data_IF_312462705464
#
_entry.id   IF_312462705464
#
_cell.length_a   1.000
_cell.length_b   1.000
_cell.length_c   1.000
_cell.angle_alpha   90.00
_cell.angle_beta   90.00
_cell.angle_gamma   90.00
#
_symmetry.space_group_name_H-M   'P 1'
#
loop_
_entity.id
_entity.type
_entity.pdbx_description
1 polymer ?
#
# COMPACT_ATOMS: atom_id res chain seq x y z
N UNK A 1 6.62 0.31 -20.00
CA UNK A 1 5.32 -0.41 -19.46
C UNK A 1 5.05 0.27 -17.85
N UNK A 2 5.64 0.64 -17.30
CA UNK A 2 5.18 1.48 -15.72
C UNK A 2 5.11 2.45 -15.89
N UNK A 3 5.70 3.30 -16.91
CA UNK A 3 5.92 4.97 -17.25
C UNK A 3 4.23 4.95 -18.12
N UNK A 4 3.86 3.90 -18.43
CA UNK A 4 2.21 3.58 -18.80
C UNK A 4 0.86 3.40 -18.21
N UNK A 5 1.31 3.55 -16.72
CA UNK A 5 0.27 3.72 -15.55
C UNK A 5 -0.77 4.64 -16.16
N UNK A 6 -2.19 4.00 -16.24
CA UNK A 6 -3.40 4.89 -16.56
C UNK A 6 -3.56 5.66 -15.32
N UNK A 7 -3.87 7.05 -15.44
CA UNK A 7 -4.29 7.79 -14.29
C UNK A 7 -3.32 8.79 -13.58
N UNK A 8 -3.64 9.20 -12.62
CA UNK A 8 -2.96 10.50 -11.63
C UNK A 8 -2.74 9.89 -10.38
N UNK A 9 -1.98 10.46 -9.77
CA UNK A 9 -1.89 10.14 -8.03
C UNK A 9 -3.08 10.68 -7.38
N UNK A 10 -3.46 11.65 -7.41
CA UNK A 10 -5.10 12.42 -6.98
C UNK A 10 -6.14 11.88 -7.57
N UNK A 11 -6.40 11.18 -8.94
CA UNK A 11 -7.22 10.40 -8.86
C UNK A 11 -7.66 8.79 -8.53
N UNK A 12 -8.03 8.84 -7.72
CA UNK A 12 -8.41 7.78 -6.45
C UNK A 12 -9.02 6.44 -7.15
N UNK A 13 -10.03 6.80 -8.03
CA UNK A 13 -10.31 5.61 -9.11
C UNK A 13 -9.53 5.25 -10.29
N UNK A 14 -8.56 5.89 -10.28
CA UNK A 14 -7.45 5.33 -11.39
C UNK A 14 -6.47 4.62 -10.71
N UNK A 15 -6.21 3.46 -11.02
CA UNK A 15 -5.34 2.28 -10.63
C UNK A 15 -3.82 2.99 -9.87
N UNK A 16 -3.66 3.89 -10.68
CA UNK A 16 -2.26 4.36 -9.77
C UNK A 16 -2.90 5.16 -8.47
N UNK A 17 -4.18 5.75 -8.36
CA UNK A 17 -4.24 6.31 -6.90
C UNK A 17 -4.99 5.11 -6.29
N UNK A 18 -5.65 4.05 -6.57
CA UNK A 18 -5.74 3.16 -5.71
C UNK A 18 -4.55 2.32 -5.54
N UNK A 19 -3.40 2.49 -5.53
CA UNK A 19 -2.07 1.69 -5.29
C UNK A 19 -1.58 2.72 -4.56
N UNK A 20 -1.48 3.80 -4.99
CA UNK A 20 -0.89 5.29 -3.69
C UNK A 20 -1.68 4.99 -2.34
N UNK A 21 -2.96 4.86 -2.45
CA UNK A 21 -4.22 4.68 -1.29
C UNK A 21 -3.42 3.51 -0.56
N UNK A 22 -3.46 2.09 -1.48
CA UNK A 22 -2.54 1.01 -0.14
C UNK A 22 -1.42 0.75 -0.35
N UNK A 23 -0.57 1.55 -0.64
CA UNK A 23 0.64 2.13 -0.04
C UNK A 23 0.74 2.77 1.03
N UNK A 24 -0.43 4.38 1.01
CA UNK A 24 -0.14 4.75 2.37
C UNK A 24 -0.94 4.58 3.33
N UNK A 25 -2.10 3.54 3.45
CA UNK A 25 -2.37 2.53 4.39
C UNK A 25 -1.30 1.70 5.26
N UNK A 26 -0.51 0.77 3.95
CA UNK A 26 0.70 0.05 4.01
C UNK A 26 1.48 0.34 5.69
N UNK A 27 1.96 1.27 5.06
CA UNK A 27 3.06 2.24 5.29
C UNK A 27 2.38 2.78 6.25
N UNK A 28 1.74 3.44 6.73
CA UNK A 28 1.01 3.85 8.12
C UNK A 28 0.84 2.93 8.93
N UNK A 29 0.21 1.99 8.19
CA UNK A 29 0.00 0.32 9.37
C UNK A 29 1.33 0.06 10.23
N UNK A 30 2.57 -0.33 9.21
CA UNK A 30 4.04 -0.76 9.56
C UNK A 30 4.34 0.34 10.57
N UNK A 31 4.30 1.57 10.03
CA UNK A 31 4.90 2.51 11.14
C UNK A 31 3.98 2.47 12.47
N UNK A 32 2.68 2.38 12.05
CA UNK A 32 1.81 2.31 13.72
C UNK A 32 2.32 0.79 14.87
N UNK A 33 2.48 0.07 14.20
CA UNK A 33 3.23 -0.97 14.88
C UNK A 33 4.66 -1.31 15.36
N UNK A 34 5.36 -0.43 14.56
CA UNK A 34 7.15 -0.66 14.69
C UNK A 34 7.32 0.84 15.77
N UNK A 35 6.26 1.78 15.46
CA UNK A 35 6.67 3.24 16.55
C UNK A 35 6.26 3.81 17.58
N UNK A 36 6.91 3.81 18.57
CA UNK A 36 6.20 4.35 19.71
C UNK A 36 5.10 5.38 19.14
N UNK A 37 3.78 5.38 19.82
CA UNK A 37 2.81 6.62 19.77
C UNK A 37 2.96 8.00 19.18
N UNK A 38 3.76 8.58 20.51
CA UNK A 38 4.52 10.03 20.39
C UNK A 38 5.59 10.03 19.12
N UNK A 39 6.07 9.20 18.53
CA UNK A 39 6.98 9.41 17.66
C UNK A 39 6.14 9.28 15.82
N UNK A 40 5.25 8.13 16.41
CA UNK A 40 4.55 8.31 15.03
C UNK A 40 3.74 9.48 14.78
N UNK A 41 2.95 9.91 15.62
CA UNK A 41 2.12 11.13 15.86
C UNK A 41 3.14 12.10 15.07
N UNK A 42 4.11 12.93 15.72
CA UNK A 42 4.86 13.34 15.32
C UNK A 42 5.49 13.31 13.64
N UNK A 43 5.80 12.06 13.25
CA UNK A 43 6.58 12.10 12.03
C UNK A 43 5.40 11.54 10.64
N UNK A 44 4.48 11.09 11.18
CA UNK A 44 3.64 10.71 10.24
C UNK A 44 2.22 11.71 10.37
N UNK A 45 1.84 12.42 11.70
CA UNK A 45 0.69 13.05 12.03
C UNK A 45 0.96 14.69 11.41
N UNK A 46 2.00 14.90 12.18
CA UNK A 46 2.11 16.46 12.26
C UNK A 46 2.16 17.29 11.24
N UNK A 47 3.33 16.72 10.51
CA UNK A 47 3.26 17.45 8.87
C UNK A 47 3.29 16.74 7.69
N UNK A 48 2.33 16.33 6.48
CA UNK A 48 2.23 15.95 5.23
C UNK A 48 3.31 15.63 4.83
N UNK A 49 4.15 17.07 4.09
CA UNK A 49 5.84 16.41 3.90
C UNK A 49 6.56 15.81 4.30
N UNK A 50 6.64 15.87 5.87
CA UNK A 50 7.54 14.99 6.88
C UNK A 50 6.65 13.64 6.57
N UNK A 51 5.46 13.42 6.73
CA UNK A 51 4.84 12.17 6.69
C UNK A 51 5.20 11.60 5.36
N UNK A 52 4.86 12.01 4.42
CA UNK A 52 5.17 11.47 3.08
C UNK A 52 6.86 11.27 3.04
N UNK A 53 7.95 11.78 3.11
CA UNK A 53 8.96 11.51 3.12
C UNK A 53 9.02 9.92 3.87
N UNK A 54 8.94 10.02 5.25
CA UNK A 54 8.63 8.89 5.85
C UNK A 54 8.38 7.68 5.50
N UNK A 55 7.16 7.81 5.03
CA UNK A 55 6.22 6.53 3.89
C UNK A 55 7.40 6.11 2.70
N UNK A 56 7.87 7.25 2.32
CA UNK A 56 8.77 7.21 0.91
C UNK A 56 10.16 6.35 1.87
N UNK A 57 10.59 7.02 2.87
CA UNK A 57 11.94 6.17 3.33
C UNK A 57 11.52 4.45 3.69
N UNK A 58 10.37 4.07 4.55
CA UNK A 58 10.00 2.80 4.97
C UNK A 58 10.33 2.01 3.20
N UNK A 59 10.09 2.57 2.41
CA UNK A 59 9.79 1.83 1.00
C UNK A 59 11.69 1.62 1.08
N UNK A 60 12.35 3.09 0.40
CA UNK A 60 13.99 2.97 0.53
C UNK A 60 14.26 1.58 1.73
N UNK A 61 13.96 1.51 2.52
CA UNK A 61 14.59 0.58 3.62
C UNK A 61 14.51 -0.38 3.34
N UNK A 62 13.12 -1.33 3.00
CA UNK A 62 13.01 -2.52 2.27
C UNK A 62 13.75 -2.61 1.08
N UNK A 63 13.77 -1.88 0.10
CA UNK A 63 14.18 -2.16 -0.96
C UNK A 63 15.76 -1.71 -1.03
N UNK A 64 16.16 -0.88 -0.36
CA UNK A 64 17.90 -0.74 0.03
C UNK A 64 18.45 -1.98 0.98
N UNK A 65 17.55 -2.41 1.61
CA UNK A 65 17.82 -4.16 2.52
C UNK A 65 18.29 -4.99 1.37
N UNK A 66 17.61 -5.18 0.54
CA UNK A 66 17.51 -6.27 -0.51
C UNK A 66 19.12 -6.64 -1.20
N UNK A 67 19.50 -4.94 -1.51
CA UNK A 67 20.62 -4.83 -1.88
C UNK A 67 21.85 -4.91 -0.86
N UNK A 68 21.89 -5.08 0.32
CA UNK A 68 22.74 -5.03 0.99
C UNK A 68 22.67 -3.93 2.07
N UNK A 69 22.28 -2.95 1.39
CA UNK A 69 22.75 -1.27 1.90
C UNK A 69 21.59 -1.04 3.06
N UNK A 70 22.01 -0.02 3.59
CA UNK A 70 21.40 0.52 5.40
C UNK A 70 20.65 1.81 4.98
N UNK A 71 19.85 2.05 5.17
CA UNK A 71 18.85 3.52 5.54
C UNK A 71 19.05 3.43 6.53
N UNK A 72 19.49 5.07 6.65
CA UNK A 72 19.82 5.93 7.79
C UNK A 72 18.61 7.11 8.17
N UNK A 73 18.56 6.95 9.29
CA UNK A 73 17.23 8.49 9.30
C UNK A 73 17.40 9.44 10.67
N UNK A 74 17.12 10.71 10.88
CA UNK A 74 17.07 11.35 11.89
C UNK A 74 15.67 11.87 12.24
N UNK A 75 14.80 11.10 13.21
CA UNK A 75 14.98 10.30 14.46
C UNK A 75 15.33 8.89 13.81
N UNK A 76 15.91 8.10 14.37
CA UNK A 76 16.17 6.98 14.06
C UNK A 76 15.21 5.94 14.23
N UNK A 77 14.48 5.47 13.09
CA UNK A 77 13.55 4.21 13.43
C UNK A 77 13.74 2.88 13.11
N UNK A 78 13.21 1.87 14.38
CA UNK A 78 13.48 0.71 14.32
C UNK A 78 13.37 0.09 12.57
N UNK A 79 14.00 -1.00 12.83
CA UNK A 79 14.16 -1.82 11.56
C UNK A 79 12.68 -2.19 10.97
N UNK A 80 12.05 -1.74 9.87
CA UNK A 80 10.83 -2.22 9.90
C UNK A 80 10.96 -3.09 8.01
N UNK A 81 11.45 -3.67 7.65
CA UNK A 81 11.53 -4.29 6.28
C UNK A 81 11.54 -5.30 6.49
N UNK A 82 11.33 -5.75 7.58
CA UNK A 82 10.95 -7.30 8.04
C UNK A 82 9.59 -7.24 8.78
N UNK A 83 8.34 -6.74 8.08
CA UNK A 83 7.27 -6.55 8.45
C UNK A 83 6.17 -7.85 7.42
N UNK A 84 5.07 -8.52 7.74
CA UNK A 84 4.63 -9.03 6.69
C UNK A 84 3.81 -8.30 6.07
N UNK A 85 3.30 -7.04 6.06
CA UNK A 85 2.88 -6.38 5.49
C UNK A 85 3.18 -6.05 4.12
N UNK A 86 4.47 -6.13 3.90
CA UNK A 86 5.56 -6.14 2.34
C UNK A 86 4.80 -6.92 1.52
N UNK A 87 4.37 -8.26 2.02
CA UNK A 87 4.31 -9.54 1.22
C UNK A 87 3.05 -8.93 0.62
N UNK A 88 2.67 -8.22 0.94
CA UNK A 88 1.10 -8.13 0.89
C UNK A 88 1.29 -6.94 0.12
N UNK A 89 1.82 -5.84 0.02
CA UNK A 89 2.42 -4.96 -1.06
C UNK A 89 2.93 -5.36 -2.32
N UNK A 90 4.14 -6.56 -1.88
CA UNK A 90 4.70 -6.51 -3.35
C UNK A 90 3.75 -7.52 -4.25
N UNK A 91 2.43 -8.46 -3.82
CA UNK A 91 1.63 -9.11 -3.87
C UNK A 91 0.39 -8.52 -5.09
N UNK A 92 0.19 -6.80 -3.87
CA UNK A 92 -0.71 -6.12 -4.90
C UNK A 92 -0.28 -5.22 -6.21
N UNK A 93 0.95 -5.23 -5.79
CA UNK A 93 1.84 -5.06 -7.21
C UNK A 93 1.67 -6.08 -8.49
N UNK A 94 2.24 -6.97 -7.61
CA UNK A 94 2.31 -8.29 -9.23
C UNK A 94 1.01 -8.15 -9.70
N UNK A 95 0.01 -8.36 -9.07
CA UNK A 95 -1.63 -8.46 -9.58
C UNK A 95 -2.36 -7.11 -10.62
N UNK A 96 -1.55 -5.93 -10.24
CA UNK A 96 -1.91 -4.99 -11.06
C UNK A 96 -1.58 -4.98 -11.82
N UNK A 97 0.28 -5.01 -12.14
CA UNK A 97 1.12 -5.09 -13.19
C UNK A 97 0.39 -6.61 -14.30
N UNK A 98 -0.22 -7.64 -13.51
CA UNK A 98 -0.65 -8.78 -14.18
C UNK A 98 -2.23 -7.98 -15.05
N UNK A 99 -2.83 -7.31 -14.55
CA UNK A 99 -4.21 -6.86 -14.71
C UNK A 99 -4.29 -5.49 -16.10
N UNK A 100 -3.35 -5.11 -15.70
CA UNK A 100 -2.57 -4.17 -16.85
C UNK A 100 -2.15 -4.45 -17.80
N UNK A 101 -1.43 -5.85 -17.94
CA UNK A 101 -0.89 -6.58 -19.04
C UNK A 101 -2.00 -6.97 -19.92
N UNK A 102 -2.67 -7.49 -19.00
CA UNK A 102 -4.24 -8.59 -19.43
C UNK A 102 -5.02 -7.20 -20.32
N UNK A 103 -4.82 -5.98 -20.03
CA UNK A 103 -5.92 -5.15 -20.46
C UNK A 103 -5.83 -4.59 -21.71
N UNK A 104 -4.15 -4.43 -21.65
CA UNK A 104 -3.63 -4.01 -23.44
C UNK A 104 -3.37 -5.19 -23.95
N UNK A 105 -2.89 -6.49 -23.71
CA UNK A 105 -3.39 -7.44 -24.92
C UNK A 105 -4.80 -8.04 -25.22
N UNK A 106 -5.68 -7.84 -24.49
CA UNK A 106 -6.48 -8.68 -24.94
C UNK A 106 -7.91 -7.36 -25.29
N UNK A 107 -8.24 -6.91 -26.58
CA UNK A 107 -9.45 -5.90 -26.82
C UNK A 107 -10.60 -6.55 -26.74
N UNK A 108 -11.71 -6.48 -25.40
CA UNK A 108 -13.10 -6.92 -26.40
C UNK A 108 -13.51 -8.12 -26.62
N UNK A 109 -13.75 -9.01 -25.60
CA UNK A 109 -15.05 -10.05 -25.95
C UNK A 109 -15.29 -10.91 -24.72
N UNK A 110 -14.25 -11.13 -23.78
CA UNK A 110 -14.31 -12.47 -22.41
C UNK A 110 -14.60 -11.71 -21.20
N UNK A 111 -14.06 -10.71 -20.70
CA UNK A 111 -13.48 -10.48 -19.33
C UNK A 111 -14.18 -8.89 -18.72
N UNK A 112 -15.16 -8.72 -18.86
CA UNK A 112 -16.06 -8.18 -17.69
C UNK A 112 -15.87 -8.69 -16.27
N UNK A 113 -14.47 -8.68 -16.32
CA UNK A 113 -14.00 -8.77 -14.29
C UNK A 113 -13.59 -7.50 -14.02
N UNK A 114 -14.78 -6.86 -13.52
CA UNK A 114 -15.26 -5.57 -12.72
C UNK A 114 -13.47 -5.27 -12.23
N UNK A 115 -13.68 -4.25 -12.30
CA UNK A 115 -12.46 -2.93 -11.75
C UNK A 115 -12.02 -3.66 -10.13
N UNK A 116 -13.37 -3.89 -9.83
CA UNK A 116 -13.54 -4.49 -8.22
C UNK A 116 -13.06 -6.12 -8.05
N UNK A 117 -13.73 -6.87 -8.94
CA UNK A 117 -13.21 -8.19 -8.43
C UNK A 117 -11.91 -8.85 -8.57
N UNK A 118 -10.67 -8.23 -9.48
CA UNK A 118 -9.30 -8.38 -9.46
C UNK A 118 -8.87 -7.91 -7.76
N UNK A 119 -8.84 -7.00 -6.87
CA UNK A 119 -8.58 -6.14 -5.66
C UNK A 119 -9.79 -6.86 -4.64
N UNK A 120 -10.53 -7.25 -4.94
CA UNK A 120 -11.70 -8.72 -3.95
C UNK A 120 -11.01 -9.42 -3.99
N UNK A 121 -10.33 -10.17 -4.83
CA UNK A 121 -10.00 -11.33 -4.99
C UNK A 121 -8.53 -11.10 -4.02
N UNK A 122 -8.09 -10.46 -4.06
CA UNK A 122 -6.51 -10.56 -3.33
C UNK A 122 -6.83 -10.31 -1.93
N UNK A 123 -8.12 -10.06 -1.22
CA UNK A 123 -8.00 -9.29 0.07
C UNK A 123 -8.46 -11.18 1.03
N UNK A 124 -9.42 -11.55 0.01
CA UNK A 124 -9.54 -13.24 0.88
C UNK A 124 -8.47 -14.01 0.75
N UNK A 125 -7.63 -14.19 0.38
CA UNK A 125 -6.65 -15.37 0.08
C UNK A 125 -5.28 -15.43 0.83
N UNK A 126 -5.18 -14.02 2.03
CA UNK A 126 -4.36 -13.98 2.88
C UNK A 126 -5.37 -13.65 4.02
N UNK A 127 -6.11 -13.87 4.89
CA UNK A 127 -7.32 -14.00 5.50
C UNK A 127 -6.63 -13.13 7.28
N UNK A 128 -5.68 -13.86 7.91
CA UNK A 128 -5.09 -13.30 9.07
C UNK A 128 -4.85 -12.40 9.27
N UNK A 129 -3.79 -11.90 8.05
CA UNK A 129 -3.01 -10.41 8.14
C UNK A 129 -4.12 -9.52 7.65
N UNK A 130 -4.61 -9.39 6.80
CA UNK A 130 -5.77 -8.71 6.65
C UNK A 130 -6.88 -8.64 7.21
N UNK A 131 -7.97 -9.13 7.84
CA UNK A 131 -8.36 -8.81 8.56
C UNK A 131 -7.73 -8.14 9.80
N UNK A 132 -6.48 -8.61 10.29
CA UNK A 132 -5.50 -7.46 11.12
C UNK A 132 -5.31 -6.59 10.69
N UNK A 133 -5.55 -5.99 9.02
CA UNK A 133 -4.88 -4.67 8.37
C UNK A 133 -5.77 -4.11 8.33
N UNK A 134 -6.99 -4.70 7.98
CA UNK A 134 -8.78 -3.99 8.05
C UNK A 134 -9.06 -3.31 9.31
N UNK A 135 -9.01 -4.33 10.39
CA UNK A 135 -9.59 -3.93 11.72
C UNK A 135 -8.36 -2.66 12.59
N UNK A 136 -7.00 -2.43 12.01
CA UNK A 136 -6.08 -1.49 12.22
C UNK A 136 -6.31 -0.48 11.33
N UNK A 137 -6.38 -0.13 10.23
CA UNK A 137 -6.53 0.78 9.06
C UNK A 137 -7.91 1.52 9.69
N UNK A 138 -9.30 0.71 10.22
CA UNK A 138 -10.47 1.43 10.63
C UNK A 138 -10.15 2.01 11.94
N UNK A 139 -9.56 1.44 12.70
CA UNK A 139 -8.93 1.88 14.34
C UNK A 139 -7.96 3.83 13.94
N UNK A 140 -6.96 3.43 12.82
CA UNK A 140 -6.21 4.43 13.14
C UNK A 140 -6.79 5.50 11.87
N UNK A 141 -7.74 5.55 11.29
CA UNK A 141 -7.74 6.06 10.47
C UNK A 141 -9.56 6.77 10.75
N UNK A 142 -9.79 6.35 11.51
CA UNK A 142 -11.33 6.42 11.92
C UNK A 142 -12.41 6.15 10.92
N UNK A 143 -12.40 6.06 9.56
CA UNK A 143 -13.17 6.31 8.38
C UNK A 143 -12.17 5.79 7.27
N UNK A 144 -12.44 4.76 7.72
CA UNK A 144 -12.54 3.87 6.04
C UNK A 144 -13.40 2.56 6.19
N UNK A 145 -14.61 3.03 5.44
CA UNK A 145 -15.70 2.06 4.77
C UNK A 145 -15.13 1.29 3.87
N UNK A 146 -14.33 0.15 3.82
CA UNK A 146 -13.30 -0.82 2.87
C UNK A 146 -14.87 -1.43 2.76
N UNK A 147 -15.86 -1.96 3.28
CA UNK A 147 -16.47 -2.38 2.91
C UNK A 147 -17.69 -1.82 1.89
N UNK A 148 -17.81 -0.47 1.83
CA UNK A 148 -18.52 0.29 1.53
C UNK A 148 -18.40 0.26 -0.66
N UNK A 149 -17.53 -0.07 -1.26
CA UNK A 149 -17.11 -0.33 -2.55
C UNK A 149 -17.30 -1.81 -3.27
N UNK A 150 -17.46 -2.73 -2.02
CA UNK A 150 -17.92 -4.10 -2.36
C UNK A 150 -19.22 -4.68 -2.70
N UNK A 151 -20.39 -3.32 -2.91
CA UNK A 151 -21.72 -3.71 -3.49
C UNK A 151 -21.61 -2.76 -4.78
#
# INVERSE_FOLDING_TARGET
MIDSIPGTLTERRSVLGELNWIFTAITDTIAWNRLPRDTFQRLFRQDLLVASLFRSFLLAEKIMRDHGCRVVSSPALPPVYDHDLWDYWEYTIELCLVNMYNQKHKPQSALHLSHNDCFSETLQRHSSNFEFFILRTENIFGFVDFNMRIL
#
